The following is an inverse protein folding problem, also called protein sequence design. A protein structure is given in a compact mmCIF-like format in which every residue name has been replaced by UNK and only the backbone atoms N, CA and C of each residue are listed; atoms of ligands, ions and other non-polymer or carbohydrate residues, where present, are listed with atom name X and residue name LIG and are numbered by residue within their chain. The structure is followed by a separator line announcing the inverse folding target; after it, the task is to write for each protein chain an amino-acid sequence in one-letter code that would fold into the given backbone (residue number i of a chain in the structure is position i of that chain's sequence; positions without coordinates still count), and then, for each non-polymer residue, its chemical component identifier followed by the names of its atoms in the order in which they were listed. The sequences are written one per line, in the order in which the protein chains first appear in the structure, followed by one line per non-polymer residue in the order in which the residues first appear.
data_IF_641297021717
#
_entry.id   IF_641297021717
#
_cell.length_a   1.000
_cell.length_b   1.000
_cell.length_c   1.000
_cell.angle_alpha   90.00
_cell.angle_beta   90.00
_cell.angle_gamma   90.00
#
_symmetry.space_group_name_H-M   'P 1'
#
loop_
_entity.id
_entity.type
_entity.pdbx_description
1 polymer ?
#
# COMPACT_ATOMS: atom_id res chain seq x y z
N UNK A 1 -55.95 92.05 4.50
CA UNK A 1 -54.00 92.59 3.35
C UNK A 1 -53.44 93.19 5.07
N UNK A 2 -52.01 92.79 5.22
CA UNK A 2 -51.63 92.00 3.95
C UNK A 2 -51.21 90.40 4.55
N UNK A 3 -50.86 89.61 3.67
CA UNK A 3 -50.01 88.56 3.43
C UNK A 3 -48.50 88.68 3.81
N UNK A 4 -47.73 87.69 4.33
CA UNK A 4 -46.77 87.13 4.94
C UNK A 4 -46.22 86.19 4.83
N UNK A 5 -46.22 85.36 3.65
CA UNK A 5 -45.86 83.99 3.16
C UNK A 5 -44.26 83.35 3.43
N UNK A 6 -44.65 82.90 4.15
CA UNK A 6 -43.24 81.75 4.62
C UNK A 6 -43.81 80.59 4.41
N UNK A 7 -43.05 80.31 3.17
CA UNK A 7 -42.41 78.63 2.82
C UNK A 7 -41.67 77.86 3.47
N UNK A 8 -41.37 76.99 4.81
CA UNK A 8 -40.50 76.79 5.26
C UNK A 8 -40.99 74.95 4.70
N UNK A 9 -40.29 74.29 3.57
CA UNK A 9 -40.05 73.01 3.56
C UNK A 9 -38.76 72.82 4.34
N UNK A 10 -38.59 71.77 5.29
CA UNK A 10 -37.53 71.24 5.79
C UNK A 10 -37.01 70.07 4.66
N UNK A 11 -36.24 70.25 4.43
CA UNK A 11 -35.36 69.53 3.29
C UNK A 11 -34.49 69.60 3.96
N UNK A 12 -33.97 68.40 4.57
CA UNK A 12 -32.89 67.24 5.06
C UNK A 12 -32.76 66.59 5.55
N UNK A 13 -33.73 65.31 5.57
CA UNK A 13 -33.16 63.98 5.62
C UNK A 13 -31.59 63.43 4.98
N UNK A 14 -30.88 63.10 6.07
CA UNK A 14 -29.62 63.15 5.68
C UNK A 14 -29.51 61.46 4.66
N UNK A 15 -29.54 61.93 3.68
CA UNK A 15 -29.47 60.34 2.70
C UNK A 15 -28.65 59.74 3.20
N UNK A 16 -28.90 58.61 3.24
CA UNK A 16 -28.20 57.35 4.05
C UNK A 16 -26.98 57.11 2.64
N UNK A 17 -26.21 56.97 3.43
CA UNK A 17 -24.69 56.57 2.06
C UNK A 17 -25.16 55.27 1.34
N UNK A 18 -25.20 55.09 0.17
CA UNK A 18 -25.29 54.10 -0.56
C UNK A 18 -24.30 52.62 0.07
N UNK A 19 -24.57 51.85 -0.20
CA UNK A 19 -23.82 50.58 0.37
C UNK A 19 -22.37 50.91 -0.80
N UNK A 20 -22.26 50.97 -1.75
CA UNK A 20 -21.10 51.39 -2.59
C UNK A 20 -20.28 52.48 -1.69
N UNK A 21 -21.11 53.55 -1.39
CA UNK A 21 -20.23 54.60 -1.03
C UNK A 21 -19.59 54.22 0.06
N UNK A 22 -20.21 53.49 0.93
CA UNK A 22 -19.83 52.76 2.23
C UNK A 22 -18.33 52.16 1.75
N UNK A 23 -18.58 51.20 0.96
CA UNK A 23 -17.59 50.69 0.22
C UNK A 23 -16.48 51.47 -0.51
N UNK A 24 -16.76 52.05 -0.92
CA UNK A 24 -15.28 53.41 -1.74
C UNK A 24 -14.61 54.26 -0.58
N UNK A 25 -15.50 54.57 0.51
CA UNK A 25 -15.36 55.41 1.40
C UNK A 25 -14.22 54.40 3.38
N UNK A 26 -14.50 53.31 3.16
CA UNK A 26 -14.44 52.76 4.21
C UNK A 26 -13.71 50.95 3.76
N UNK A 27 -14.25 50.47 2.77
CA UNK A 27 -14.18 49.22 2.41
C UNK A 27 -12.23 49.38 1.95
N UNK A 28 -12.77 50.08 0.49
CA UNK A 28 -11.12 50.45 -0.33
C UNK A 28 -9.91 50.62 0.21
N UNK A 29 -10.23 51.92 1.61
CA UNK A 29 -8.74 52.16 1.66
C UNK A 29 -8.77 50.87 3.08
N UNK A 30 -9.58 50.24 3.51
CA UNK A 30 -8.90 48.99 4.51
C UNK A 30 -8.14 47.87 3.83
N UNK A 31 -8.79 47.74 2.59
CA UNK A 31 -8.42 46.56 2.04
C UNK A 31 -6.75 46.96 1.08
N UNK A 32 -6.59 48.30 0.72
CA UNK A 32 -5.46 48.88 0.19
C UNK A 32 -4.58 48.88 1.48
N UNK A 33 -5.04 49.33 2.90
CA UNK A 33 -3.97 48.45 3.82
C UNK A 33 -3.75 47.64 4.01
N UNK A 34 -4.61 46.34 4.13
CA UNK A 34 -3.83 44.77 4.55
C UNK A 34 -3.39 44.65 3.64
N UNK A 35 -3.60 45.26 1.78
CA UNK A 35 -2.35 44.96 0.69
C UNK A 35 -1.37 45.40 1.10
N UNK A 36 -0.87 46.33 1.66
CA UNK A 36 0.27 47.23 1.85
C UNK A 36 1.09 46.48 3.00
N UNK A 37 0.17 45.31 4.01
CA UNK A 37 0.80 45.06 5.02
C UNK A 37 1.39 43.38 4.55
N UNK A 38 0.20 43.03 3.72
CA UNK A 38 0.97 41.58 2.96
C UNK A 38 1.63 41.75 2.17
N UNK A 39 1.97 42.85 1.42
CA UNK A 39 3.59 43.08 0.77
C UNK A 39 4.43 43.56 1.42
N UNK A 40 4.33 43.38 3.01
CA UNK A 40 5.38 43.98 4.11
C UNK A 40 6.44 42.56 3.62
N UNK A 41 7.87 42.45 3.19
CA UNK A 41 8.67 41.52 2.66
C UNK A 41 9.19 40.85 4.24
N UNK A 42 8.66 41.56 5.38
CA UNK A 42 9.21 41.04 6.97
C UNK A 42 7.57 39.74 6.82
N UNK A 43 6.52 40.39 6.95
CA UNK A 43 5.17 39.50 6.63
C UNK A 43 5.33 38.35 6.08
N UNK A 44 5.86 38.67 4.76
CA UNK A 44 5.95 37.70 3.00
C UNK A 44 7.24 36.28 4.09
N UNK A 45 7.75 36.84 4.26
CA UNK A 45 8.83 35.76 5.04
C UNK A 45 8.49 35.21 5.91
N UNK A 46 7.50 35.84 7.08
CA UNK A 46 6.64 34.82 8.23
C UNK A 46 5.34 34.01 7.49
N UNK A 47 4.78 34.84 6.76
CA UNK A 47 3.62 33.91 5.75
C UNK A 47 4.37 32.51 5.19
N UNK A 48 5.67 32.92 4.46
CA UNK A 48 5.75 31.94 3.83
C UNK A 48 6.58 30.53 5.24
N UNK A 49 6.87 30.95 6.08
CA UNK A 49 7.81 30.06 7.11
C UNK A 49 6.95 29.52 7.73
N UNK A 50 5.17 30.25 8.24
CA UNK A 50 4.07 29.20 8.71
C UNK A 50 3.62 28.05 7.99
N UNK A 51 3.54 29.06 6.39
CA UNK A 51 3.25 27.97 5.33
C UNK A 51 4.09 26.47 5.20
N UNK A 52 4.85 26.79 5.29
CA UNK A 52 5.99 25.81 5.27
C UNK A 52 6.10 24.39 6.52
N UNK A 53 5.88 25.55 7.49
CA UNK A 53 5.96 24.55 8.75
C UNK A 53 4.57 23.55 8.54
N UNK A 54 3.11 24.28 8.47
CA UNK A 54 2.28 23.45 8.27
C UNK A 54 2.12 22.67 7.62
N UNK A 55 3.41 22.98 6.35
CA UNK A 55 2.93 21.82 5.09
C UNK A 55 3.97 20.75 6.02
N UNK A 56 5.53 20.85 6.42
CA UNK A 56 5.78 19.89 7.06
C UNK A 56 5.08 18.83 8.28
N UNK A 57 4.20 19.66 8.59
CA UNK A 57 3.12 19.37 9.79
C UNK A 57 2.32 18.29 9.20
N UNK A 58 1.71 18.55 7.96
CA UNK A 58 0.76 17.70 7.21
C UNK A 58 1.62 16.11 6.92
N UNK A 59 2.98 16.53 6.30
CA UNK A 59 3.59 15.55 6.06
C UNK A 59 3.98 14.25 6.85
N UNK A 60 4.43 15.07 8.27
CA UNK A 60 5.29 13.99 9.24
C UNK A 60 3.40 12.85 9.39
N UNK A 61 2.07 14.09 9.64
CA UNK A 61 0.95 13.49 10.20
C UNK A 61 0.58 12.57 9.10
N UNK A 62 1.13 12.37 7.98
CA UNK A 62 0.45 11.53 6.76
C UNK A 62 1.60 10.34 7.02
N UNK A 63 2.69 10.36 7.18
CA UNK A 63 3.69 9.97 7.64
C UNK A 63 3.62 8.56 8.78
N UNK A 64 2.97 9.38 9.97
CA UNK A 64 2.53 8.83 11.29
C UNK A 64 1.59 7.35 10.71
N UNK A 65 0.41 7.63 9.53
CA UNK A 65 -0.41 7.06 9.31
C UNK A 65 -0.17 5.53 8.74
N UNK A 66 1.74 5.72 8.36
CA UNK A 66 1.87 4.45 8.16
C UNK A 66 1.91 2.85 8.93
N UNK A 67 1.49 1.80 9.19
CA UNK A 67 1.95 1.12 9.90
C UNK A 67 3.04 -0.04 9.16
N UNK A 68 3.54 -1.27 9.69
CA UNK A 68 4.53 -2.23 9.20
C UNK A 68 3.17 -3.20 8.85
N UNK A 69 3.48 -3.65 7.39
CA UNK A 69 2.99 -4.79 6.91
C UNK A 69 3.90 -6.24 8.09
N UNK A 70 3.02 -7.40 7.91
CA UNK A 70 4.13 -8.63 7.75
C UNK A 70 4.44 -9.70 6.45
N UNK A 71 5.07 -10.31 6.66
CA UNK A 71 5.91 -10.60 5.94
C UNK A 71 4.90 -11.44 4.78
N UNK A 72 3.34 -12.38 5.64
CA UNK A 72 2.34 -12.70 4.87
C UNK A 72 2.22 -11.54 4.19
N UNK A 73 1.48 -10.51 4.66
CA UNK A 73 0.80 -9.67 3.64
C UNK A 73 1.55 -8.67 2.70
N UNK A 74 3.20 -9.02 3.20
CA UNK A 74 3.86 -8.51 1.98
C UNK A 74 4.23 -9.28 0.74
N UNK A 75 3.84 -10.90 1.50
CA UNK A 75 3.55 -12.00 0.04
C UNK A 75 2.72 -11.77 -0.69
N UNK A 76 1.27 -11.63 0.22
CA UNK A 76 0.26 -11.29 -0.48
C UNK A 76 -0.03 -10.81 -1.57
N UNK A 77 0.37 -8.90 -1.21
CA UNK A 77 0.61 -8.25 -2.38
C UNK A 77 1.52 -8.06 -3.47
N UNK A 78 2.76 -9.15 -3.26
CA UNK A 78 3.90 -9.20 -4.27
C UNK A 78 3.07 -10.53 -5.31
N UNK A 79 2.38 -11.15 -4.63
CA UNK A 79 1.66 -11.86 -5.26
C UNK A 79 0.83 -11.57 -6.75
N UNK A 80 -0.22 -10.94 -5.98
CA UNK A 80 -1.36 -9.83 -6.84
C UNK A 80 -0.74 -9.27 -7.69
N UNK A 81 0.57 -8.71 -7.63
CA UNK A 81 1.02 -7.57 -8.50
C UNK A 81 1.92 -8.53 -9.82
N UNK A 82 2.77 -9.75 -9.13
CA UNK A 82 3.09 -10.91 -9.91
C UNK A 82 1.91 -11.59 -10.87
N UNK A 83 0.71 -11.66 -10.31
CA UNK A 83 -0.52 -11.98 -11.39
C UNK A 83 -1.51 -11.01 -12.20
N UNK A 84 -1.08 -9.98 -12.26
CA UNK A 84 -1.23 -8.80 -12.83
C UNK A 84 -2.39 -7.52 -12.09
N UNK A 85 -2.61 -8.40 -11.22
CA UNK A 85 -3.84 -7.29 -10.07
C UNK A 85 -2.74 -6.38 -9.44
N UNK A 86 -2.40 -5.22 -9.99
CA UNK A 86 -1.33 -4.38 -9.82
C UNK A 86 -1.51 -2.58 -9.60
N UNK A 87 -2.44 -2.69 -9.33
CA UNK A 87 -3.52 -1.19 -8.81
C UNK A 87 -3.54 -0.95 -7.45
N UNK A 88 -4.03 0.41 -7.23
CA UNK A 88 -4.03 0.28 -5.62
C UNK A 88 -5.28 0.17 -5.45
N UNK A 89 -6.27 0.05 -6.00
CA UNK A 89 -7.34 -0.99 -6.27
C UNK A 89 -7.34 -2.22 -5.93
N UNK A 90 -6.57 -3.19 -6.68
CA UNK A 90 -6.29 -4.04 -6.50
C UNK A 90 -5.69 -4.32 -5.11
N UNK A 91 -5.03 -3.58 -4.90
CA UNK A 91 -4.28 -3.82 -3.62
C UNK A 91 -4.86 -3.88 -2.64
N UNK A 92 -5.98 -2.72 -2.46
CA UNK A 92 -7.04 -2.51 -1.45
C UNK A 92 -7.92 -4.07 -1.29
N UNK A 93 -8.15 -4.89 -2.68
CA UNK A 93 -9.15 -5.62 -2.24
C UNK A 93 -8.49 -6.94 -1.87
N UNK A 94 -6.85 -7.20 -2.29
CA UNK A 94 -6.01 -8.16 -1.40
C UNK A 94 -5.77 -7.71 0.25
N UNK A 95 -5.67 -6.38 0.94
CA UNK A 95 -5.68 -6.31 1.88
C UNK A 95 -6.49 -4.57 1.97
N UNK A 96 -7.81 -4.84 2.72
CA UNK A 96 -8.77 -3.72 3.00
C UNK A 96 -8.30 -2.63 4.06
N UNK A 97 -7.25 -2.92 5.10
CA UNK A 97 -6.64 -2.01 5.74
C UNK A 97 -5.60 -0.92 4.80
N UNK A 98 -4.56 -1.22 4.32
CA UNK A 98 -3.87 -1.15 3.24
C UNK A 98 -4.40 0.34 3.17
N UNK A 99 -3.42 1.47 3.14
CA UNK A 99 -3.45 3.27 3.12
C UNK A 99 -2.32 3.70 2.36
N UNK A 100 -2.23 4.79 1.48
CA UNK A 100 -0.66 5.30 0.60
C UNK A 100 -0.42 5.71 1.36
N UNK A 101 -0.06 5.73 3.06
CA UNK A 101 0.90 6.22 3.54
C UNK A 101 1.72 4.85 3.82
N UNK A 102 1.13 4.04 3.60
CA UNK A 102 1.72 1.94 4.13
C UNK A 102 2.57 2.10 2.93
N UNK A 103 1.91 2.23 1.35
CA UNK A 103 2.37 1.79 0.39
C UNK A 103 3.70 2.49 0.40
N UNK A 104 3.97 3.77 0.54
CA UNK A 104 4.63 4.73 0.20
C UNK A 104 5.88 3.83 1.03
N UNK A 105 5.80 3.03 2.42
CA UNK A 105 7.30 2.90 2.87
C UNK A 105 7.72 1.56 2.54
N UNK A 106 6.92 1.08 1.28
CA UNK A 106 7.53 -0.13 0.50
C UNK A 106 8.14 0.36 -0.82
N UNK A 107 7.59 1.39 -1.50
CA UNK A 107 7.85 2.16 -2.10
C UNK A 107 9.25 2.49 -2.75
N UNK A 108 9.94 2.02 -4.03
CA UNK A 108 11.24 2.33 -4.02
C UNK A 108 11.23 3.86 -4.53
N UNK A 109 10.10 4.57 -5.39
CA UNK A 109 10.24 6.07 -5.69
C UNK A 109 9.76 6.68 -4.63
N UNK A 110 10.50 7.78 -4.59
CA UNK A 110 10.05 8.81 -3.77
C UNK A 110 9.34 10.40 -3.89
N UNK A 111 8.58 10.29 -3.42
CA UNK A 111 7.46 11.72 -3.75
C UNK A 111 8.51 13.13 -3.20
N UNK A 112 8.19 14.11 -4.27
CA UNK A 112 9.12 15.22 -3.75
C UNK A 112 8.19 16.01 -2.87
N UNK A 113 9.47 16.83 -2.39
CA UNK A 113 9.09 17.96 -0.83
C UNK A 113 8.55 18.95 -1.86
N UNK A 114 7.34 19.84 -1.47
CA UNK A 114 6.87 21.24 -2.14
C UNK A 114 7.98 22.59 -1.59
N UNK A 115 8.76 22.36 -0.52
CA UNK A 115 9.55 23.14 -0.42
C UNK A 115 10.91 22.32 -0.32
N UNK A 116 11.54 22.86 -1.32
CA UNK A 116 12.91 22.28 -0.51
C UNK A 116 13.58 23.00 0.37
N UNK A 117 14.16 22.31 1.04
CA UNK A 117 14.78 22.69 2.08
C UNK A 117 16.22 23.71 1.90
N UNK A 118 15.84 24.88 1.28
CA UNK A 118 16.91 26.18 1.53
C UNK A 118 16.83 26.08 2.76
N UNK A 119 18.27 25.64 3.31
CA UNK A 119 19.21 26.19 4.57
C UNK A 119 20.42 25.79 4.75
N UNK A 120 21.44 26.30 5.25
CA UNK A 120 22.82 26.96 5.11
C UNK A 120 22.86 25.41 6.38
N UNK A 121 22.41 24.78 6.75
CA UNK A 121 22.35 23.60 7.78
C UNK A 121 21.40 22.47 6.59
N UNK A 122 21.92 22.01 5.92
CA UNK A 122 21.56 20.87 4.84
C UNK A 122 20.41 20.35 5.98
N UNK A 123 19.09 20.11 6.12
CA UNK A 123 17.89 19.66 6.53
C UNK A 123 18.28 18.06 5.78
N UNK A 124 19.15 17.25 6.49
CA UNK A 124 19.61 15.73 5.71
C UNK A 124 18.17 15.36 5.60
N UNK A 125 18.02 15.00 4.14
CA UNK A 125 16.41 14.31 4.11
C UNK A 125 16.52 13.17 4.39
N UNK A 126 15.44 13.50 5.15
CA UNK A 126 14.93 12.20 6.40
C UNK A 126 14.40 11.18 5.22
N UNK A 127 15.05 10.76 4.33
CA UNK A 127 15.18 9.80 3.28
C UNK A 127 15.64 9.05 3.82
N UNK A 128 16.96 9.37 3.67
CA UNK A 128 18.74 8.59 3.94
C UNK A 128 18.05 7.80 4.92
N UNK A 129 17.74 7.14 6.18
CA UNK A 129 17.82 6.17 6.88
C UNK A 129 19.16 5.41 6.30
N UNK A 130 20.57 5.79 6.30
CA UNK A 130 21.29 4.76 6.16
C UNK A 130 21.80 3.52 6.74
N UNK A 131 20.77 3.08 8.12
CA UNK A 131 21.02 1.95 8.69
C UNK A 131 19.77 1.69 9.18
N UNK A 132 18.62 1.37 8.26
CA UNK A 132 17.72 0.60 8.19
C UNK A 132 17.35 -0.35 6.94
N UNK A 133 17.79 -1.43 6.55
CA UNK A 133 17.96 -2.24 5.46
C UNK A 133 16.38 -2.35 4.93
N UNK A 134 15.61 -1.11 4.39
CA UNK A 134 14.48 -1.10 4.13
C UNK A 134 14.06 -1.89 2.95
N UNK A 135 13.57 -2.90 2.90
CA UNK A 135 13.42 -3.78 1.88
C UNK A 135 11.96 -3.13 0.65
N UNK A 136 12.76 -2.19 -0.34
CA UNK A 136 11.36 -2.09 -1.27
C UNK A 136 11.20 -3.14 -1.71
N UNK A 137 9.77 -3.19 -1.93
CA UNK A 137 9.05 -4.28 -3.15
C UNK A 137 8.21 -4.01 -3.96
N UNK A 138 8.09 -2.66 -3.97
CA UNK A 138 7.03 -2.10 -5.00
C UNK A 138 7.73 -0.74 -6.07
N UNK A 139 7.56 -0.40 -6.67
CA UNK A 139 7.78 0.61 -7.67
C UNK A 139 6.45 1.14 -8.32
N UNK A 140 6.69 2.42 -9.00
CA UNK A 140 5.18 2.90 -9.83
C UNK A 140 5.20 2.59 -11.08
N UNK A 141 4.84 1.90 -12.04
CA UNK A 141 4.77 1.47 -13.34
C UNK A 141 5.03 2.71 -14.13
N UNK A 142 4.59 4.13 -13.49
CA UNK A 142 4.58 5.66 -14.36
C UNK A 142 4.65 6.57 -13.24
N UNK A 143 5.24 7.15 -12.57
CA UNK A 143 5.39 8.23 -12.20
C UNK A 143 3.93 9.60 -12.05
N UNK A 144 3.37 9.68 -11.08
CA UNK A 144 2.36 10.63 -11.44
C UNK A 144 2.88 12.19 -11.97
N UNK A 145 2.21 12.93 -12.64
CA UNK A 145 2.88 14.31 -12.61
C UNK A 145 1.91 15.31 -11.10
N UNK A 146 2.99 15.65 -10.43
CA UNK A 146 2.97 16.14 -9.38
C UNK A 146 3.19 15.58 -8.03
N UNK A 147 3.77 14.12 -8.56
CA UNK A 147 4.11 13.15 -7.17
C UNK A 147 4.47 13.80 -5.87
N UNK A 148 4.24 14.51 -4.96
CA UNK A 148 4.66 15.43 -4.04
C UNK A 148 4.23 14.81 -3.21
N UNK A 149 4.76 15.07 -1.67
CA UNK A 149 4.19 14.44 -0.45
C UNK A 149 3.51 15.20 0.38
N UNK A 150 2.55 14.91 1.02
CA UNK A 150 1.86 14.09 0.94
C UNK A 150 1.13 13.20 -0.11
N UNK A 151 1.30 12.49 -0.78
CA UNK A 151 0.87 11.79 -2.17
C UNK A 151 -0.02 10.68 -1.62
N UNK A 152 -1.52 10.63 -1.76
CA UNK A 152 -2.60 9.72 -2.11
C UNK A 152 -2.32 9.01 -3.09
N UNK A 153 -2.63 7.91 -3.36
CA UNK A 153 -2.56 6.63 -4.50
C UNK A 153 -4.26 7.19 -5.14
N UNK A 154 -3.93 7.30 -6.17
CA UNK A 154 -5.20 7.35 -6.91
C UNK A 154 -5.79 5.65 -7.11
N UNK A 155 -7.17 5.50 -7.33
CA UNK A 155 -7.25 3.48 -7.39
C UNK A 155 -6.42 3.42 -8.96
N UNK A 156 -6.49 4.09 -9.61
CA UNK A 156 -5.82 3.31 -10.92
C UNK A 156 -4.19 3.51 -11.47
N UNK A 157 -3.38 4.36 -10.03
CA UNK A 157 -2.13 4.33 -9.61
C UNK A 157 -1.23 2.68 -9.84
N UNK A 158 -0.76 2.10 -10.50
CA UNK A 158 -0.38 0.90 -10.64
C UNK A 158 0.96 0.84 -10.36
N UNK A 159 1.71 -0.32 -9.83
CA UNK A 159 2.71 -0.65 -9.22
C UNK A 159 3.44 -2.16 -10.22
N UNK A 160 5.06 -2.02 -10.02
CA UNK A 160 5.48 -3.05 -10.50
C UNK A 160 6.06 -3.95 -9.50
N UNK A 161 7.22 -5.01 -9.50
CA UNK A 161 7.70 -5.40 -8.61
C UNK A 161 8.89 -4.90 -8.74
N UNK A 162 9.93 -4.64 -7.10
CA UNK A 162 11.24 -4.41 -8.05
C UNK A 162 11.97 -6.01 -7.45
N UNK A 163 13.61 -6.20 -7.56
CA UNK A 163 14.57 -6.90 -7.95
C UNK A 163 14.06 -7.67 -6.51
N UNK A 164 14.33 -7.10 -5.46
CA UNK A 164 13.69 -7.92 -3.92
C UNK A 164 12.34 -8.77 -4.15
N UNK A 165 11.74 -8.06 -4.38
CA UNK A 165 10.25 -9.12 -4.34
C UNK A 165 10.20 -10.12 -5.61
N UNK A 166 10.42 -9.94 -6.94
CA UNK A 166 10.85 -10.59 -7.89
C UNK A 166 11.70 -11.59 -7.12
N UNK A 167 12.76 -11.79 -6.57
CA UNK A 167 13.61 -13.14 -6.31
C UNK A 167 12.77 -13.42 -4.53
N UNK A 168 11.85 -13.04 -4.31
CA UNK A 168 11.13 -13.43 -3.23
C UNK A 168 9.90 -14.56 -3.82
N UNK A 169 10.02 -13.81 -4.80
CA UNK A 169 8.37 -14.73 -5.56
C UNK A 169 9.09 -15.68 -6.10
N UNK A 170 10.54 -15.80 -6.79
CA UNK A 170 11.10 -17.31 -7.25
C UNK A 170 11.30 -17.94 -6.21
N UNK A 171 11.49 -17.65 -4.44
CA UNK A 171 11.55 -18.89 -3.62
C UNK A 171 10.38 -19.19 -3.40
N UNK A 172 9.62 -18.17 -3.54
CA UNK A 172 7.78 -18.65 -2.82
C UNK A 172 7.51 -20.04 -4.00
N UNK A 173 7.80 -19.78 -4.86
CA UNK A 173 7.39 -20.89 -6.45
C UNK A 173 8.21 -22.27 -6.16
N UNK A 174 9.68 -22.04 -5.72
CA UNK A 174 10.47 -23.15 -5.20
C UNK A 174 10.30 -23.65 -4.45
N UNK A 175 9.61 -23.33 -3.30
CA UNK A 175 9.14 -23.85 -2.14
C UNK A 175 7.61 -24.29 -2.66
N UNK A 176 6.77 -23.86 -3.11
CA UNK A 176 5.50 -24.53 -3.78
C UNK A 176 6.03 -25.68 -4.46
N UNK A 177 6.90 -25.83 -5.13
CA UNK A 177 7.44 -26.85 -6.00
C UNK A 177 7.62 -28.30 -5.36
N UNK A 178 8.91 -27.80 -4.41
CA UNK A 178 9.47 -28.64 -3.48
C UNK A 178 8.00 -29.30 -2.52
N UNK A 179 7.12 -28.55 -1.57
CA UNK A 179 6.03 -29.16 -1.13
C UNK A 179 5.14 -30.08 -2.18
N UNK A 180 4.57 -29.80 -3.10
CA UNK A 180 4.05 -30.58 -4.03
C UNK A 180 4.23 -31.83 -4.96
N UNK A 181 5.92 -31.82 -4.85
CA UNK A 181 7.30 -32.60 -4.82
C UNK A 181 7.09 -33.71 -3.46
N UNK A 182 7.14 -33.20 -2.41
CA UNK A 182 7.20 -34.06 -0.87
C UNK A 182 5.71 -34.78 -1.17
N UNK A 183 4.61 -33.92 -1.29
CA UNK A 183 2.93 -34.42 -1.39
C UNK A 183 2.81 -35.59 -1.94
N UNK A 184 3.20 -35.69 -3.50
CA UNK A 184 3.19 -36.57 -4.53
C UNK A 184 3.95 -37.91 -3.75
N UNK A 185 5.74 -37.58 -3.30
CA UNK A 185 6.44 -38.44 -3.10
C UNK A 185 5.49 -39.33 -1.77
N UNK A 186 4.74 -38.60 -0.47
CA UNK A 186 4.22 -39.42 -0.18
C UNK A 186 3.24 -39.79 -0.16
N UNK A 187 2.30 -39.50 -1.34
CA UNK A 187 1.08 -40.01 -1.83
C UNK A 187 1.56 -41.50 -2.46
N UNK A 188 2.32 -41.64 -2.90
CA UNK A 188 3.19 -42.93 -3.79
C UNK A 188 4.16 -44.05 -2.48
N UNK A 189 4.42 -43.47 -1.78
CA UNK A 189 5.37 -43.88 -0.73
C UNK A 189 3.76 -44.99 0.00
N UNK A 190 2.91 -43.97 0.43
CA UNK A 190 1.30 -44.16 1.10
C UNK A 190 0.93 -45.71 0.10
N UNK A 191 0.76 -45.65 -0.94
CA UNK A 191 0.41 -46.67 -2.35
C UNK A 191 1.10 -47.69 -2.27
N UNK A 192 2.56 -47.39 -2.34
CA UNK A 192 3.65 -48.62 -1.99
C UNK A 192 3.32 -49.29 -1.00
N UNK A 193 3.50 -48.88 -0.06
CA UNK A 193 3.58 -49.09 1.11
C UNK A 193 2.08 -50.16 1.49
N UNK A 194 0.76 -49.69 0.98
CA UNK A 194 -0.54 -50.58 0.87
C UNK A 194 -0.53 -51.95 -0.19
N UNK A 195 0.27 -51.77 -1.32
CA UNK A 195 0.71 -53.08 -2.25
C UNK A 195 1.49 -53.95 -1.44
N UNK A 196 2.60 -53.73 -0.72
CA UNK A 196 3.44 -54.27 -0.53
C UNK A 196 2.73 -54.98 0.88
N UNK A 197 2.22 -54.12 1.70
CA UNK A 197 0.71 -55.00 2.57
C UNK A 197 0.14 -55.84 2.42
N UNK A 198 -0.70 -55.79 0.63
CA UNK A 198 -1.42 -56.73 0.03
C UNK A 198 -0.47 -57.87 -0.54
N UNK A 199 1.07 -57.76 -1.40
CA UNK A 199 1.65 -58.59 -1.91
C UNK A 199 2.50 -59.57 -0.71
N UNK A 200 2.62 -59.08 0.83
CA UNK A 200 2.73 -59.93 1.58
C UNK A 200 1.67 -60.83 2.36
N UNK A 201 0.36 -60.25 2.13
CA UNK A 201 -0.16 -61.54 2.84
C UNK A 201 -0.74 -62.02 1.26
N UNK A 202 -0.80 -62.33 0.38
CA UNK A 202 -0.76 -62.80 -1.01
C UNK A 202 0.58 -64.21 -0.80
N UNK A 203 1.60 -63.55 -0.55
CA UNK A 203 2.61 -64.25 -0.35
C UNK A 203 2.61 -65.23 1.12
N UNK A 204 2.24 -64.95 1.61
CA UNK A 204 1.58 -65.48 2.95
C UNK A 204 0.82 -66.81 2.89
N UNK A 205 -0.06 -66.40 1.77
CA UNK A 205 -1.45 -67.50 1.52
C UNK A 205 -0.72 -68.42 0.71
N UNK A 206 0.41 -68.07 -0.62
CA UNK A 206 1.23 -68.94 -1.59
C UNK A 206 2.05 -70.23 -0.64
N UNK A 207 2.85 -69.46 0.50
CA UNK A 207 3.65 -69.90 1.08
C UNK A 207 2.78 -71.36 1.54
N UNK A 208 1.31 -70.97 2.39
CA UNK A 208 0.58 -72.17 3.28
C UNK A 208 0.23 -72.99 2.13
N UNK A 209 -0.41 -72.80 0.90
CA UNK A 209 -0.60 -73.49 -0.57
C UNK A 209 0.41 -74.38 -1.03
N UNK A 210 1.89 -73.96 -0.83
CA UNK A 210 3.24 -75.19 -1.62
C UNK A 210 3.26 -75.46 -0.23
N UNK A 211 3.13 -75.42 1.27
CA UNK A 211 3.10 -76.69 2.20
C UNK A 211 2.47 -77.82 2.16
N UNK A 212 1.25 -77.61 1.72
CA UNK A 212 0.25 -78.47 1.30
C UNK A 212 0.32 -78.93 0.19
N UNK A 213 0.75 -78.61 -0.86
CA UNK A 213 1.10 -79.12 -1.70
C UNK A 213 1.97 -80.34 -1.80
N UNK A 214 3.08 -79.72 -0.91
CA UNK A 214 4.51 -80.55 -0.63
C UNK A 214 3.88 -81.89 -0.08
N UNK A 215 3.14 -81.60 0.82
CA UNK A 215 2.61 -82.73 1.71
C UNK A 215 1.64 -83.44 1.30
N UNK A 216 0.84 -83.32 0.08
CA UNK A 216 0.20 -84.15 -0.88
C UNK A 216 0.84 -85.14 -1.57
N UNK A 217 2.04 -84.39 -2.70
CA UNK A 217 2.44 -85.05 -3.13
C UNK A 217 4.00 -85.96 -2.53
N UNK A 218 4.39 -85.86 -1.22
CA UNK A 218 4.76 -87.09 -0.99
C UNK A 218 4.39 -87.88 -0.26
N UNK A 219 2.56 -87.74 0.21
CA UNK A 219 2.27 -88.84 0.76
C UNK A 219 1.67 -89.79 -0.52
N UNK A 220 0.89 -88.80 -2.09
CA UNK A 220 1.11 -89.73 -3.09
C UNK A 220 2.39 -90.37 -3.95
N UNK A 221 3.59 -89.90 -3.15
CA UNK A 221 4.91 -91.05 -3.67
C UNK A 221 4.89 -92.05 -2.72
N UNK A 222 4.36 -91.98 -1.42
CA UNK A 222 4.74 -93.25 -0.68
C UNK A 222 3.90 -93.86 -0.84
N UNK A 223 2.18 -93.50 -1.13
CA UNK A 223 1.31 -94.73 -1.76
C UNK A 223 1.95 -95.44 -2.68
N UNK A 224 2.00 -94.84 -3.86
CA UNK A 224 3.10 -95.64 -5.44
C UNK A 224 4.09 -96.17 -4.93
N UNK A 225 4.79 -96.14 -3.51
CA UNK A 225 6.60 -96.98 -3.61
C UNK A 225 6.02 -98.33 -2.34
N UNK A 226 3.98 -98.62 -2.35
CA UNK A 226 3.70 -99.73 -1.28
C UNK A 226 2.48 -100.40 -1.96
#
# INVERSE_FOLDING_TARGET
MPDKNISNKPENSPQGLTVREIYDTYGRPLAERAQSLISNPVVQAEMQRATREEYYKKVKAYEDQAFNLTNKEIEDLIWSIHIGKNTFEDLKQVMPSINSATIYKYLLDEPELRFKNEGLLGGIPKVASLNVKRSYYFQMTKIPTGFYAPYEFEPTDSFILTITAENMIYQLEKERHMQELAEKSLVIAEDSLNESKQSTKYAMYAMYASTIGILIALIQIYLSLK
#
